data_IF_753000398662
#
_entry.id   IF_753000398662
#
_cell.length_a   1.000
_cell.length_b   1.000
_cell.length_c   1.000
_cell.angle_alpha   90.00
_cell.angle_beta   90.00
_cell.angle_gamma   90.00
#
_symmetry.space_group_name_H-M   'P 1'
#
loop_
_entity.id
_entity.type
_entity.pdbx_description
1 polymer ?
#
# COMPACT_ATOMS: atom_id res chain seq x y z
N UNK A 1 17.33 -25.42 -6.12
CA UNK A 1 17.11 -24.39 -8.00
C UNK A 1 17.78 -23.20 -7.47
N UNK A 2 18.27 -23.15 -8.74
CA UNK A 2 19.27 -22.25 -8.82
C UNK A 2 18.60 -20.47 -8.58
N UNK A 3 19.24 -19.70 -7.83
CA UNK A 3 18.22 -18.49 -7.96
C UNK A 3 18.24 -17.24 -9.16
N UNK A 4 19.60 -17.93 -9.92
CA UNK A 4 19.54 -17.31 -10.83
C UNK A 4 18.96 -17.53 -12.21
N UNK A 5 17.90 -18.56 -11.98
CA UNK A 5 17.09 -19.76 -12.88
C UNK A 5 15.41 -18.45 -12.98
N UNK A 6 15.63 -18.24 -11.46
CA UNK A 6 14.01 -16.98 -11.41
C UNK A 6 14.46 -15.89 -12.08
N UNK A 7 15.59 -14.76 -12.37
CA UNK A 7 15.31 -13.89 -13.32
C UNK A 7 15.23 -14.44 -14.68
N UNK A 8 15.31 -16.13 -15.53
CA UNK A 8 14.69 -16.49 -16.47
C UNK A 8 13.31 -16.17 -16.89
N UNK A 9 12.55 -15.98 -15.71
CA UNK A 9 11.22 -16.41 -16.09
C UNK A 9 10.79 -14.71 -16.48
N UNK A 10 10.15 -15.05 -18.01
CA UNK A 10 9.40 -13.01 -18.23
C UNK A 10 8.52 -13.08 -16.90
N UNK A 11 7.33 -13.83 -16.40
CA UNK A 11 6.65 -12.87 -15.19
C UNK A 11 6.66 -12.72 -14.23
N UNK A 12 8.57 -13.35 -13.60
CA UNK A 12 8.69 -13.47 -12.32
C UNK A 12 9.81 -11.52 -12.62
N UNK A 13 10.16 -11.48 -13.79
CA UNK A 13 10.77 -10.03 -13.87
C UNK A 13 9.97 -9.08 -13.74
N UNK A 14 8.83 -9.46 -14.99
CA UNK A 14 7.53 -7.95 -14.68
C UNK A 14 7.20 -8.09 -12.80
N UNK A 15 7.04 -9.01 -12.38
CA UNK A 15 7.08 -9.42 -10.76
C UNK A 15 7.49 -8.16 -9.98
N UNK A 16 9.19 -8.98 -10.36
CA UNK A 16 10.21 -7.72 -9.69
C UNK A 16 9.93 -6.07 -10.04
N UNK A 17 10.41 -5.88 -11.19
CA UNK A 17 9.76 -4.38 -11.59
C UNK A 17 8.61 -3.65 -10.51
N UNK A 18 7.65 -4.08 -11.26
CA UNK A 18 5.84 -3.49 -10.78
C UNK A 18 6.27 -3.69 -9.49
N UNK A 19 6.68 -4.70 -8.42
CA UNK A 19 6.62 -4.80 -6.72
C UNK A 19 7.45 -4.08 -6.46
N UNK A 20 8.66 -3.67 -6.80
CA UNK A 20 9.68 -2.51 -6.64
C UNK A 20 9.17 -1.57 -6.70
N UNK A 21 8.50 -1.30 -7.85
CA UNK A 21 7.86 0.24 -7.76
C UNK A 21 6.65 0.33 -6.49
N UNK A 22 5.98 -0.70 -6.83
CA UNK A 22 4.59 -0.56 -5.81
C UNK A 22 5.11 -0.67 -4.35
N UNK A 23 6.22 -1.38 -3.92
CA UNK A 23 6.84 -1.48 -2.51
C UNK A 23 7.47 0.13 -1.99
N UNK A 24 8.42 0.62 -3.15
CA UNK A 24 8.32 1.98 -2.97
C UNK A 24 7.81 2.97 -2.54
N UNK A 25 6.34 2.85 -3.63
CA UNK A 25 5.47 3.84 -3.40
C UNK A 25 4.11 3.79 -2.15
N UNK A 26 4.41 2.35 -1.88
CA UNK A 26 3.79 2.64 -0.66
C UNK A 26 4.56 2.96 0.76
N UNK A 27 6.17 2.35 0.99
CA UNK A 27 7.05 2.92 2.19
C UNK A 27 7.12 4.81 1.71
N UNK A 28 7.13 5.29 0.60
CA UNK A 28 7.14 6.77 0.91
C UNK A 28 5.88 7.38 1.09
N UNK A 29 4.36 6.89 0.67
CA UNK A 29 3.41 7.53 1.05
C UNK A 29 2.91 6.95 2.62
N UNK A 30 3.43 5.81 2.82
CA UNK A 30 3.54 5.21 4.41
C UNK A 30 3.57 6.49 5.76
N UNK A 31 4.89 6.87 5.56
CA UNK A 31 5.73 7.68 6.46
C UNK A 31 4.87 8.61 6.79
N UNK A 32 4.64 9.39 6.35
CA UNK A 32 3.72 10.65 6.18
C UNK A 32 1.70 9.91 6.58
N UNK A 33 1.47 9.19 5.98
CA UNK A 33 0.25 8.43 6.70
C UNK A 33 0.13 8.21 8.15
N UNK A 34 1.50 7.53 8.67
CA UNK A 34 1.85 6.87 9.72
C UNK A 34 1.75 8.31 10.90
N UNK A 35 2.67 9.01 10.12
CA UNK A 35 3.05 10.51 11.11
C UNK A 35 1.44 11.08 11.21
N UNK A 36 0.61 10.92 10.89
CA UNK A 36 -1.25 11.81 10.85
C UNK A 36 -1.95 10.80 10.98
N UNK A 37 -1.16 9.65 11.82
CA UNK A 37 -1.95 8.79 12.66
C UNK A 37 -3.19 8.14 11.63
N UNK A 38 -2.89 8.27 10.36
CA UNK A 38 -3.67 7.55 9.54
C UNK A 38 -3.22 6.26 9.08
N UNK A 39 -2.63 5.23 10.00
CA UNK A 39 -1.87 4.04 9.46
C UNK A 39 -3.18 3.02 8.84
N UNK A 40 -3.96 3.22 9.71
CA UNK A 40 -4.93 2.31 8.98
C UNK A 40 -5.99 2.39 7.73
N UNK A 41 -5.35 3.46 7.10
CA UNK A 41 -6.33 4.07 5.90
C UNK A 41 -5.57 2.96 4.45
N UNK A 42 -4.68 2.61 4.75
CA UNK A 42 -4.14 1.42 4.17
C UNK A 42 -5.24 0.53 4.04
N UNK A 43 -5.42 0.10 4.96
CA UNK A 43 -5.75 -1.56 5.11
C UNK A 43 -7.24 -1.39 4.71
N UNK A 44 -8.09 -0.22 5.42
CA UNK A 44 -9.68 0.34 5.07
C UNK A 44 -9.43 0.17 3.16
N UNK A 45 -9.07 0.99 2.99
CA UNK A 45 -8.88 1.42 1.00
C UNK A 45 -8.78 0.05 0.51
N UNK A 46 -7.37 -0.85 0.68
CA UNK A 46 -7.43 -2.29 0.39
C UNK A 46 -8.50 -3.36 0.15
N UNK A 47 -9.38 -3.22 1.13
CA UNK A 47 -10.85 -3.78 1.44
C UNK A 47 -11.65 -3.28 0.71
N UNK A 48 -11.23 -1.96 0.45
CA UNK A 48 -12.35 -1.04 -0.64
C UNK A 48 -12.17 -1.41 -1.78
N UNK A 49 -10.75 -1.29 -2.20
CA UNK A 49 -10.22 -1.83 -3.49
C UNK A 49 -10.82 -3.23 -4.51
N UNK A 50 -10.55 -4.09 -3.26
CA UNK A 50 -11.37 -5.77 -3.06
C UNK A 50 -12.39 -5.82 -3.43
N UNK A 51 -13.36 -4.99 -2.57
CA UNK A 51 -14.87 -4.82 -3.09
C UNK A 51 -15.47 -4.17 -4.62
N UNK A 52 -14.54 -3.16 -4.92
CA UNK A 52 -14.50 -2.55 -6.04
C UNK A 52 -14.13 -3.52 -7.37
N UNK A 53 -12.91 -3.88 -6.94
CA UNK A 53 -12.83 -5.27 -8.33
C UNK A 53 -13.52 -6.21 -8.14
N UNK A 54 -14.40 -7.15 -7.10
CA UNK A 54 -15.13 -8.09 -7.30
C UNK A 54 -16.38 -7.43 -7.82
N UNK A 55 -16.85 -6.20 -8.00
CA UNK A 55 -18.11 -5.59 -9.06
C UNK A 55 -17.70 -5.54 -10.19
N UNK A 56 -16.25 -4.97 -10.28
CA UNK A 56 -15.89 -4.98 -11.58
C UNK A 56 -16.16 -5.98 -12.51
N UNK A 57 -15.40 -7.45 -11.83
CA UNK A 57 -15.37 -8.66 -12.25
C UNK A 57 -17.24 -9.13 -12.45
N UNK A 58 -18.06 -9.22 -11.82
CA UNK A 58 -19.20 -8.96 -11.75
C UNK A 58 -19.80 -8.43 -12.72
N UNK A 59 -19.72 -6.95 -13.34
CA UNK A 59 -20.32 -6.03 -14.14
C UNK A 59 -19.16 -6.95 -15.68
N UNK A 60 -18.54 -7.51 -15.60
CA UNK A 60 -17.67 -7.85 -17.23
C UNK A 60 -16.94 -6.63 -17.44
N UNK A 61 -16.87 -5.84 -15.99
CA UNK A 61 -15.96 -4.15 -17.01
C UNK A 61 -14.28 -4.37 -16.24
N UNK A 62 -13.46 -3.69 -16.92
CA UNK A 62 -11.87 -3.90 -16.70
C UNK A 62 -11.49 -3.57 -14.88
N UNK A 63 -11.46 -4.11 -14.61
CA UNK A 63 -11.09 -3.90 -13.05
C UNK A 63 -10.39 -2.72 -12.37
N UNK A 64 -9.16 -2.56 -13.00
CA UNK A 64 -8.40 -1.71 -13.28
C UNK A 64 -9.32 -0.23 -13.25
N UNK A 65 -9.81 0.20 -14.10
CA UNK A 65 -10.41 1.92 -14.18
C UNK A 65 -11.58 0.98 -13.65
N UNK A 66 -12.42 0.36 -13.06
CA UNK A 66 -13.54 0.34 -12.15
C UNK A 66 -12.67 0.79 -10.78
N UNK A 67 -11.95 0.13 -10.50
CA UNK A 67 -11.52 0.50 -9.02
C UNK A 67 -10.59 1.74 -8.45
N UNK A 68 -10.21 2.10 -10.19
CA UNK A 68 -9.94 3.29 -9.36
C UNK A 68 -10.23 4.23 -8.95
N UNK A 69 -11.38 4.81 -9.83
CA UNK A 69 -12.18 6.37 -8.72
C UNK A 69 -12.84 5.87 -8.02
N UNK A 70 -13.94 4.59 -7.47
CA UNK A 70 -14.19 3.87 -6.38
C UNK A 70 -13.23 4.35 -5.26
N UNK A 71 -11.94 3.68 -5.40
CA UNK A 71 -11.08 3.85 -3.97
C UNK A 71 -10.41 5.08 -3.76
N UNK A 72 -10.13 5.91 -5.28
CA UNK A 72 -10.33 7.63 -4.99
C UNK A 72 -11.59 7.85 -4.21
N UNK A 73 -12.35 7.90 -4.82
CA UNK A 73 -13.65 8.55 -3.92
C UNK A 73 -13.77 8.00 -2.34
N UNK A 74 -13.60 6.52 -2.24
CA UNK A 74 -13.39 6.13 -0.49
C UNK A 74 -12.12 7.05 0.12
N UNK A 75 -11.27 7.04 -0.69
CA UNK A 75 -9.73 7.76 -0.05
C UNK A 75 -10.47 9.35 0.59
N UNK A 76 -10.97 9.90 -0.26
CA UNK A 76 -11.57 11.39 -0.40
C UNK A 76 -12.37 11.59 1.06
N UNK A 77 -13.56 10.10 1.27
CA UNK A 77 -14.63 10.52 2.12
C UNK A 77 -13.75 10.18 3.24
N UNK A 78 -13.15 9.03 3.73
CA UNK A 78 -12.24 8.80 4.61
C UNK A 78 -11.69 9.73 5.27
N UNK A 79 -10.50 10.87 4.64
CA UNK A 79 -10.44 11.87 4.88
C UNK A 79 -11.79 13.11 5.08
N UNK A 80 -12.36 13.43 4.74
CA UNK A 80 -13.33 14.36 5.54
C UNK A 80 -13.82 13.49 6.45
N UNK A 81 -13.95 12.30 6.81
CA UNK A 81 -14.56 11.68 8.18
C UNK A 81 -13.52 12.13 9.32
N UNK A 82 -11.81 11.59 8.87
CA UNK A 82 -10.81 11.75 9.45
C UNK A 82 -10.16 13.21 10.01
N UNK A 83 -10.76 14.37 9.60
CA UNK A 83 -10.99 15.85 9.90
C UNK A 83 -12.10 15.91 10.40
N UNK A 84 -13.19 15.09 10.72
CA UNK A 84 -14.04 15.87 11.59
C UNK A 84 -13.90 15.31 13.10
N UNK A 85 -13.89 16.20 14.00
CA UNK A 85 -13.87 15.57 15.47
C UNK A 85 -14.63 14.99 16.13
N UNK A 86 -16.28 14.88 15.32
CA UNK A 86 -17.01 14.36 15.87
C UNK A 86 -17.45 13.01 15.63
N UNK A 87 -16.36 12.34 14.97
CA UNK A 87 -16.48 11.01 14.43
C UNK A 87 -14.95 9.93 14.72
N UNK A 88 -15.01 9.30 15.39
CA UNK A 88 -13.82 8.64 15.25
C UNK A 88 -13.48 7.68 13.95
N UNK A 89 -12.40 8.14 13.94
CA UNK A 89 -11.61 7.86 12.42
C UNK A 89 -11.78 6.69 11.96
N UNK A 90 -11.04 5.85 13.30
CA UNK A 90 -10.67 4.47 13.11
C UNK A 90 -11.97 3.75 13.32
N UNK A 91 -12.82 3.97 14.13
CA UNK A 91 -14.29 3.65 13.67
C UNK A 91 -14.69 3.39 12.54
N UNK A 92 -15.03 4.72 11.19
CA UNK A 92 -14.93 4.69 10.14
C UNK A 92 -13.97 4.07 9.15
N UNK A 93 -13.04 3.69 9.60
CA UNK A 93 -12.14 3.00 8.74
C UNK A 93 -12.31 2.23 8.74
N UNK A 94 -12.75 0.90 10.13
CA UNK A 94 -13.21 -0.24 10.28
C UNK A 94 -14.81 -0.27 9.77
N UNK A 95 -15.66 0.43 10.18
CA UNK A 95 -16.87 0.32 9.29
C UNK A 95 -16.75 0.08 7.84
N UNK A 96 -15.93 0.85 7.04
CA UNK A 96 -15.56 0.93 5.61
C UNK A 96 -15.00 -0.33 5.07
N UNK A 97 -13.65 -0.66 6.02
CA UNK A 97 -13.23 -2.35 5.26
C UNK A 97 -13.87 -3.34 5.70
N UNK A 98 -14.90 -3.14 6.53
CA UNK A 98 -15.89 -4.70 6.67
C UNK A 98 -17.39 -4.70 6.07
N UNK A 99 -17.60 -3.34 5.55
CA UNK A 99 -18.36 -3.43 4.61
C UNK A 99 -18.51 -3.82 3.69
N UNK A 100 -17.30 -2.85 2.81
CA UNK A 100 -16.63 -3.49 1.54
C UNK A 100 -16.10 -4.96 1.47
N UNK A 101 -15.58 -5.23 2.43
CA UNK A 101 -15.21 -6.96 1.99
C UNK A 101 -16.42 -7.69 2.21
N UNK A 102 -17.59 -7.36 3.13
CA UNK A 102 -18.54 -8.46 3.42
C UNK A 102 -19.17 -8.14 1.75
N UNK A 103 -19.49 -7.17 1.08
CA UNK A 103 -19.95 -6.14 -0.17
C UNK A 103 -19.50 -7.42 -1.46
N UNK A 104 -17.82 -7.43 -1.37
CA UNK A 104 -17.09 -8.18 -1.87
C UNK A 104 -16.86 -9.67 -2.44
N UNK A 105 -17.03 -10.09 -1.19
CA UNK A 105 -17.26 -11.66 -1.03
C UNK A 105 -18.89 -11.80 -1.37
N UNK A 106 -20.02 -11.23 -0.95
CA UNK A 106 -20.96 -11.89 -1.50
C UNK A 106 -21.50 -11.49 -3.10
N UNK A 107 -20.70 -10.54 -3.50
CA UNK A 107 -21.15 -10.97 -5.10
C UNK A 107 -20.02 -11.92 -5.73
N UNK A 108 -18.61 -12.10 -4.83
CA UNK A 108 -18.04 -13.41 -5.73
C UNK A 108 -18.66 -14.30 -5.63
N UNK A 109 -19.40 -14.52 -4.56
CA UNK A 109 -19.84 -16.04 -3.82
C UNK A 109 -21.08 -16.65 -5.08
N UNK A 110 -21.49 -15.44 -5.98
CA UNK A 110 -23.05 -15.02 -6.64
C UNK A 110 -22.59 -15.58 -8.07
N UNK A 111 -21.23 -14.73 -8.42
CA UNK A 111 -20.88 -14.92 -9.65
C UNK A 111 -20.13 -15.90 -10.16
N UNK A 112 -18.99 -16.51 -9.28
CA UNK A 112 -17.85 -16.87 -9.85
C UNK A 112 -17.32 -18.39 -8.93
N UNK A 113 -18.21 -18.47 -7.74
CA UNK A 113 -17.96 -19.68 -7.02
C UNK A 113 -16.72 -19.47 -5.68
N UNK A 114 -17.13 -19.41 -4.04
CA UNK A 114 -16.58 -18.58 -3.19
C UNK A 114 -15.09 -19.30 -3.43
N UNK A 115 -13.98 -20.16 -4.26
CA UNK A 115 -12.66 -20.90 -3.80
C UNK A 115 -11.60 -20.58 -4.53
N UNK A 116 -11.83 -19.87 -5.57
CA UNK A 116 -10.37 -19.24 -6.06
C UNK A 116 -10.15 -17.97 -6.50
N UNK A 117 -11.12 -17.43 -6.86
CA UNK A 117 -10.82 -15.70 -6.39
C UNK A 117 -10.70 -14.65 -5.35
N UNK A 118 -11.10 -15.28 -4.39
CA UNK A 118 -11.18 -14.23 -3.24
C UNK A 118 -9.60 -14.82 -2.61
N UNK A 119 -8.90 -15.84 -2.64
CA UNK A 119 -7.40 -16.49 -1.91
C UNK A 119 -6.74 -15.30 -2.92
N UNK A 120 -6.28 -15.34 -4.21
CA UNK A 120 -6.10 -15.09 -5.11
C UNK A 120 -5.84 -12.98 -4.84
N UNK A 121 -7.25 -12.52 -4.79
CA UNK A 121 -7.07 -11.04 -4.40
C UNK A 121 -6.79 -10.42 -2.58
N UNK A 122 -6.56 -11.66 -1.90
CA UNK A 122 -6.15 -11.25 -0.67
C UNK A 122 -4.55 -11.58 -0.44
N UNK A 123 -4.01 -12.38 -0.81
CA UNK A 123 -2.86 -13.22 -0.82
C UNK A 123 -1.85 -12.37 -2.15
N UNK A 124 -2.55 -12.35 -3.39
CA UNK A 124 -1.59 -11.56 -4.76
C UNK A 124 -1.70 -13.31 -5.76
N UNK A 125 -1.55 -13.11 -6.79
CA UNK A 125 -1.29 -13.57 -7.76
C UNK A 125 -0.27 -13.16 -8.50
N UNK A 126 1.02 -13.15 -8.76
CA UNK A 126 1.95 -12.45 -9.69
C UNK A 126 2.48 -13.09 -10.88
N UNK A 127 1.14 -14.40 -11.03
CA UNK A 127 1.24 -14.89 -11.93
C UNK A 127 -0.24 -14.61 -12.74
N UNK A 128 -0.93 -14.08 -12.52
CA UNK A 128 -2.17 -13.58 -12.80
C UNK A 128 -2.28 -12.38 -13.33
N UNK A 129 -0.90 -11.71 -13.64
CA UNK A 129 -0.74 -10.12 -14.28
C UNK A 129 -0.82 -9.88 -15.77
N UNK A 130 -1.17 -9.53 -16.29
CA UNK A 130 -1.22 -9.16 -17.88
C UNK A 130 -0.42 -8.28 -18.38
N UNK A 131 0.38 -8.10 -19.70
CA UNK A 131 1.25 -7.19 -20.27
C UNK A 131 1.05 -5.74 -19.56
N UNK A 132 -0.51 -5.33 -19.96
CA UNK A 132 -1.38 -4.12 -20.21
C UNK A 132 -1.40 -3.65 -18.52
N UNK A 133 -1.21 -4.75 -17.36
CA UNK A 133 -1.60 -4.38 -15.87
C UNK A 133 -0.34 -3.78 -15.42
N UNK A 134 0.59 -4.47 -16.06
CA UNK A 134 2.05 -3.94 -15.61
C UNK A 134 2.43 -2.93 -16.21
N UNK A 135 2.69 -2.85 -17.47
CA UNK A 135 2.95 -1.69 -17.85
C UNK A 135 1.87 0.15 -17.33
N UNK A 136 0.69 -0.24 -17.42
CA UNK A 136 -0.18 0.63 -16.25
C UNK A 136 -0.04 1.15 -15.03
N UNK A 137 0.72 -0.65 -14.14
CA UNK A 137 1.31 -0.02 -13.07
C UNK A 137 2.23 0.92 -12.61
N UNK A 138 3.56 0.39 -13.91
CA UNK A 138 4.14 0.81 -14.22
C UNK A 138 4.44 2.78 -14.08
N UNK A 139 3.98 2.57 -14.71
CA UNK A 139 3.37 4.59 -15.28
C UNK A 139 2.77 5.21 -14.25
N UNK A 140 1.75 4.67 -13.59
CA UNK A 140 0.74 5.00 -12.74
C UNK A 140 2.10 5.22 -10.86
N UNK A 141 3.08 3.98 -10.82
CA UNK A 141 3.97 4.37 -9.62
C UNK A 141 5.07 5.15 -10.22
N UNK A 142 5.10 4.88 -11.45
CA UNK A 142 5.99 6.28 -11.92
C UNK A 142 5.58 7.84 -11.38
N UNK A 143 4.12 7.96 -12.12
CA UNK A 143 3.92 9.21 -11.86
C UNK A 143 3.17 9.81 -10.30
N UNK A 144 3.59 8.79 -9.10
CA UNK A 144 2.99 8.48 -8.24
C UNK A 144 4.42 9.30 -7.42
N UNK A 145 5.57 8.23 -7.60
CA UNK A 145 6.81 8.96 -7.19
C UNK A 145 7.35 10.07 -7.73
N UNK A 146 6.77 11.00 -8.95
CA UNK A 146 6.76 11.99 -9.35
C UNK A 146 6.53 13.08 -8.61
N UNK A 147 5.35 12.95 -8.27
CA UNK A 147 4.35 13.46 -7.96
C UNK A 147 5.12 13.77 -5.97
N UNK A 148 5.54 12.78 -5.34
CA UNK A 148 5.73 12.49 -4.11
C UNK A 148 6.97 13.55 -4.23
N UNK A 149 7.83 13.60 -4.96
CA UNK A 149 9.26 14.03 -4.93
C UNK A 149 8.94 15.48 -5.31
N UNK A 150 8.11 15.50 -6.48
CA UNK A 150 8.18 16.90 -6.49
C UNK A 150 7.28 18.30 -5.33
N UNK A 151 6.56 17.32 -4.65
CA UNK A 151 5.43 17.79 -3.79
C UNK A 151 5.96 17.64 -2.20
N UNK A 152 7.21 16.72 -2.21
CA UNK A 152 8.06 16.42 -1.05
C UNK A 152 7.88 17.30 0.34
N UNK A 153 8.52 18.75 -0.38
CA UNK A 153 9.20 19.57 0.91
C UNK A 153 7.42 20.20 1.64
N UNK A 154 6.66 20.42 0.80
CA UNK A 154 4.80 20.77 1.17
C UNK A 154 4.36 19.24 1.53
N UNK A 155 4.39 18.14 1.53
CA UNK A 155 3.65 16.96 1.86
C UNK A 155 4.60 17.37 3.33
N UNK A 156 5.99 17.00 3.96
CA UNK A 156 6.43 17.39 4.58
C UNK A 156 6.20 18.51 6.14
N UNK A 157 5.50 19.74 5.40
CA UNK A 157 4.91 20.56 6.02
C UNK A 157 3.93 20.11 6.97
N UNK A 158 2.78 19.69 5.82
CA UNK A 158 1.42 19.63 6.07
C UNK A 158 1.55 18.32 6.94
N UNK A 159 2.38 17.38 7.07
CA UNK A 159 2.29 15.63 8.35
C UNK A 159 2.62 16.47 8.96
N UNK A 160 4.37 17.45 9.60
CA UNK A 160 4.23 17.79 10.99
C UNK A 160 3.38 18.58 11.72
N UNK A 161 2.91 19.93 10.96
CA UNK A 161 2.13 20.88 11.07
C UNK A 161 1.35 21.50 10.69
N UNK A 162 0.18 21.01 10.55
CA UNK A 162 -1.01 21.97 9.70
C UNK A 162 -1.34 23.05 10.23
N UNK A 163 -1.49 23.92 11.23
CA UNK A 163 -1.82 25.03 11.59
C UNK A 163 -0.56 25.67 10.96
N UNK A 164 0.54 25.34 11.45
CA UNK A 164 1.31 26.49 10.70
C UNK A 164 1.62 26.10 9.20
N UNK A 165 1.21 25.03 8.17
CA UNK A 165 1.44 25.06 7.17
C UNK A 165 -0.13 25.89 6.71
N UNK A 166 -1.50 25.86 7.17
CA UNK A 166 -2.00 27.02 6.45
C UNK A 166 -1.81 28.49 7.01
N UNK A 167 -0.93 28.87 8.16
CA UNK A 167 -0.50 30.07 8.77
C UNK A 167 0.59 30.61 7.48
N UNK A 168 0.98 30.16 6.80
CA UNK A 168 2.09 30.30 6.14
C UNK A 168 1.43 30.28 4.64
N UNK A 169 0.18 30.05 4.39
CA UNK A 169 -0.55 30.67 2.70
C UNK A 169 -0.77 29.00 2.61
N UNK A 170 0.06 28.09 2.77
CA UNK A 170 -0.29 26.74 2.46
C UNK A 170 -1.60 26.07 2.06
N UNK A 171 -2.19 25.96 1.06
CA UNK A 171 -3.45 24.96 1.09
C UNK A 171 -3.24 23.69 1.47
N UNK A 172 -3.47 23.34 2.52
CA UNK A 172 -3.25 22.00 3.08
C UNK A 172 -4.05 20.90 2.93
N UNK A 173 -5.49 21.49 2.67
CA UNK A 173 -6.47 20.39 1.99
C UNK A 173 -6.14 20.14 0.60
N UNK A 174 -5.55 20.58 -0.13
CA UNK A 174 -5.08 20.44 -1.62
C UNK A 174 -4.03 19.11 -1.41
N UNK A 175 -2.91 19.43 -0.36
CA UNK A 175 -1.89 18.45 -0.42
C UNK A 175 -2.38 17.10 0.59
N UNK A 176 -3.19 17.12 0.99
CA UNK A 176 -4.13 16.24 1.65
C UNK A 176 -4.87 15.20 0.62
N UNK A 177 -5.49 16.35 -0.06
CA UNK A 177 -6.52 15.40 -0.97
C UNK A 177 -5.57 14.83 -1.59
N UNK A 178 -3.93 15.66 -2.35
CA UNK A 178 -3.01 15.00 -3.28
C UNK A 178 -2.27 13.32 -2.50
N UNK A 179 -2.32 13.42 -1.41
CA UNK A 179 -1.68 12.45 -0.65
C UNK A 179 -3.07 11.17 -0.86
N UNK A 180 -4.05 11.52 -0.43
CA UNK A 180 -5.12 10.43 -0.53
C UNK A 180 -4.78 10.17 -2.36
N UNK A 181 -5.23 10.39 -2.97
CA UNK A 181 -5.31 10.08 -4.57
C UNK A 181 -3.90 9.46 -4.32
N UNK A 182 -3.26 10.00 -4.09
CA UNK A 182 -1.38 8.90 -4.39
C UNK A 182 -1.30 7.73 -3.54
N UNK A 183 -2.30 7.75 -2.48
CA UNK A 183 -2.44 6.28 -1.59
C UNK A 183 -3.39 5.56 -2.19
N UNK A 184 -4.56 6.27 -2.32
CA UNK A 184 -5.54 4.75 -3.25
C UNK A 184 -5.18 4.52 -4.57
N UNK A 185 -4.23 5.28 -5.46
CA UNK A 185 -3.48 4.81 -6.72
C UNK A 185 -2.61 3.21 -6.38
N UNK A 186 -1.87 3.68 -5.21
CA UNK A 186 -0.59 2.74 -5.11
C UNK A 186 -1.38 1.60 -4.17
N UNK A 187 -2.75 1.87 -3.55
CA UNK A 187 -3.09 0.38 -2.53
C UNK A 187 -3.84 -0.37 -3.74
N UNK A 188 -4.52 0.87 -4.67
CA UNK A 188 -5.53 -0.39 -5.47
C UNK A 188 -4.35 -1.03 -7.11
N UNK A 189 -3.12 -0.30 -7.10
CA UNK A 189 -2.25 -1.42 -8.05
C UNK A 189 -1.63 -2.65 -7.26
N UNK A 190 -1.05 -1.95 -5.55
CA UNK A 190 -0.31 -3.24 -5.18
C UNK A 190 -1.50 -3.85 -4.38
N UNK A 191 -2.81 -3.74 -4.69
CA UNK A 191 -3.35 -5.15 -4.10
C UNK A 191 -3.81 -6.03 -5.24
N UNK A 192 -4.30 -5.23 -6.42
CA UNK A 192 -4.54 -6.52 -7.43
C UNK A 192 -3.11 -7.18 -7.92
N UNK A 193 -1.53 -6.56 -7.57
CA UNK A 193 -0.40 -7.60 -7.92
C UNK A 193 -0.12 -8.33 -6.50
N UNK A 194 -0.68 -7.93 -5.99
CA UNK A 194 0.49 -8.46 -4.29
C UNK A 194 -0.79 -8.99 -3.18
N UNK A 195 -1.77 -8.49 -3.20
CA UNK A 195 -3.05 -8.64 -2.88
C UNK A 195 -3.09 -7.75 -1.53
N UNK A 196 -4.35 -7.57 -0.81
CA UNK A 196 -5.13 -6.79 0.29
C UNK A 196 -3.83 -6.73 1.65
N UNK A 197 -3.37 -7.80 2.14
CA UNK A 197 -2.65 -8.38 2.97
C UNK A 197 -1.14 -7.69 2.85
N UNK A 198 -0.55 -7.65 2.03
CA UNK A 198 1.09 -7.30 1.23
C UNK A 198 1.01 -5.58 1.33
N UNK A 199 -0.02 -5.69 0.41
CA UNK A 199 0.17 -4.02 0.22
C UNK A 199 -0.03 -2.83 1.47
N UNK A 200 -0.48 -3.35 3.49
CA UNK A 200 -1.02 -3.36 4.07
C UNK A 200 0.34 -2.71 4.57
N UNK A 201 0.81 -4.30 4.98
CA UNK A 201 2.15 -4.22 5.66
C UNK A 201 3.18 -3.35 5.07
N UNK A 202 3.11 -2.86 3.32
CA UNK A 202 4.35 -2.22 3.21
C UNK A 202 4.05 -0.66 3.35
N UNK A 203 2.82 -0.19 4.23
CA UNK A 203 2.75 1.03 4.34
C UNK A 203 2.92 1.45 5.22
N UNK A 204 2.98 0.46 6.60
CA UNK A 204 3.25 0.17 7.71
C UNK A 204 4.44 -0.22 8.46
N UNK A 205 5.13 -0.96 7.99
CA UNK A 205 6.25 -1.67 8.62
C UNK A 205 7.44 -1.16 8.61
N UNK A 206 7.73 -0.64 6.76
CA UNK A 206 9.03 0.32 6.67
C UNK A 206 9.08 1.35 7.26
N UNK A 207 7.83 2.50 7.39
CA UNK A 207 7.60 3.59 8.05
C UNK A 207 7.48 3.34 9.83
N UNK A 208 7.41 2.65 10.08
CA UNK A 208 7.31 2.07 11.66
C UNK A 208 9.13 1.89 12.20
N UNK A 209 9.64 1.19 11.52
CA UNK A 209 10.91 0.63 11.29
C UNK A 209 11.86 1.53 11.16
N UNK A 210 11.48 2.52 10.12
CA UNK A 210 12.62 3.78 9.97
C UNK A 210 12.15 4.93 11.07
N UNK A 211 11.18 4.95 11.83
CA UNK A 211 11.03 5.59 12.40
C UNK A 211 11.42 5.57 14.00
N UNK A 212 11.72 4.36 14.28
CA UNK A 212 12.55 3.59 15.29
C UNK A 212 14.30 3.72 15.53
N UNK A 213 14.77 3.89 13.83
CA UNK A 213 15.94 4.14 13.95
C UNK A 213 16.42 5.31 13.86
N UNK A 214 15.87 6.62 13.22
CA UNK A 214 15.79 7.59 12.90
C UNK A 214 15.18 9.10 13.04
N UNK A 215 15.82 10.40 13.46
CA UNK A 215 14.55 11.23 13.71
C UNK A 215 14.51 12.17 12.67
N UNK A 216 15.48 11.81 11.76
CA UNK A 216 15.23 12.95 10.76
C UNK A 216 13.73 12.59 9.66
N UNK A 217 12.99 13.03 9.06
CA UNK A 217 12.25 13.02 7.69
C UNK A 217 12.91 12.39 7.45
N UNK A 218 13.83 12.82 6.68
CA UNK A 218 14.53 12.14 5.45
C UNK A 218 15.23 11.10 5.68
N UNK A 219 15.39 11.06 7.21
CA UNK A 219 16.17 9.59 7.17
C UNK A 219 14.96 8.46 7.48
N UNK A 220 14.05 8.92 7.88
CA UNK A 220 13.24 7.65 8.20
C UNK A 220 12.35 7.71 6.63
N UNK A 221 11.96 8.91 5.74
CA UNK A 221 11.24 8.57 4.10
C UNK A 221 12.74 7.26 3.59
N UNK A 222 13.93 7.53 3.39
CA UNK A 222 14.96 6.85 2.75
C UNK A 222 15.18 5.71 3.62
N UNK A 223 15.30 5.16 4.83
CA UNK A 223 15.60 4.15 5.38
C UNK A 223 14.05 3.22 4.97
N UNK A 224 12.68 3.67 5.28
CA UNK A 224 11.53 3.38 4.56
C UNK A 224 11.10 2.55 3.66
N UNK A 225 12.03 3.56 2.64
CA UNK A 225 11.85 3.12 0.90
C UNK A 225 12.65 1.78 0.91
N UNK A 226 13.95 2.13 1.37
CA UNK A 226 14.93 0.91 1.77
C UNK A 226 14.63 -0.62 2.47
N UNK A 227 14.06 -0.61 3.23
CA UNK A 227 13.78 -1.42 3.91
C UNK A 227 12.15 -1.72 3.09
N UNK A 228 11.41 -1.30 2.59
CA UNK A 228 10.81 -2.08 1.88
C UNK A 228 11.27 -2.62 0.73
N UNK A 229 11.80 -2.30 0.34
CA UNK A 229 12.63 -2.95 -1.13
C UNK A 229 13.14 -4.19 -1.12
N UNK A 230 13.82 -3.58 -0.03
CA UNK A 230 15.03 -4.81 0.62
C UNK A 230 14.28 -5.94 1.32
N UNK A 231 13.16 -6.11 1.88
CA UNK A 231 12.22 -7.17 2.68
C UNK A 231 11.28 -7.58 1.08
N UNK A 232 10.81 -6.61 0.31
CA UNK A 232 9.87 -7.30 -0.67
C UNK A 232 11.14 -8.11 -2.18
N UNK A 233 12.05 -7.94 -2.01
CA UNK A 233 13.27 -8.74 -2.74
C UNK A 233 13.58 -9.92 -2.43
N UNK A 234 13.61 -9.88 -0.56
CA UNK A 234 13.99 -11.09 0.27
C UNK A 234 12.78 -12.10 0.14
N UNK A 235 11.81 -11.73 0.33
CA UNK A 235 10.45 -12.27 0.36
C UNK A 235 9.92 -12.97 -0.87
N UNK A 236 10.13 -12.30 -1.70
CA UNK A 236 9.60 -12.65 -2.96
C UNK A 236 11.05 -14.00 -3.49
N UNK A 237 12.05 -14.09 -3.20
CA UNK A 237 13.12 -14.65 -2.78
C UNK A 237 12.98 -16.14 -2.28
N UNK A 238 12.91 -15.91 -1.30
CA UNK A 238 12.63 -16.60 0.01
C UNK A 238 10.70 -17.42 -0.53
N UNK A 239 10.01 -16.52 -1.56
CA UNK A 239 8.91 -17.24 -1.58
C UNK A 239 9.28 -18.49 -2.90
N UNK A 240 10.07 -17.70 -3.91
CA UNK A 240 10.50 -18.81 -5.27
C UNK A 240 11.11 -19.97 -4.29
N UNK A 241 12.20 -19.54 -3.61
CA UNK A 241 12.60 -20.97 -3.00
C UNK A 241 11.63 -21.99 -2.15
N UNK A 242 11.11 -21.50 -1.54
CA UNK A 242 10.14 -22.34 -0.47
C UNK A 242 8.62 -22.67 -1.11
N UNK A 243 8.25 -22.06 -2.32
CA UNK A 243 7.11 -22.25 -2.97
C UNK A 243 5.85 -21.58 -1.92
N UNK A 244 6.22 -20.65 -1.60
CA UNK A 244 5.38 -19.98 -0.44
C UNK A 244 4.47 -18.90 -0.63
N UNK A 245 3.00 -18.51 -0.80
CA UNK A 245 2.77 -17.12 -0.67
C UNK A 245 3.47 -15.89 -0.59
N UNK A 246 3.84 -15.15 -1.82
CA UNK A 246 4.38 -14.07 -2.36
C UNK A 246 4.43 -13.28 -0.71
N UNK A 247 3.29 -12.66 -0.63
CA UNK A 247 2.27 -11.47 0.49
C UNK A 247 2.61 -11.73 1.81
N UNK A 248 2.14 -13.35 2.03
CA UNK A 248 2.50 -13.86 3.46
C UNK A 248 4.20 -13.68 3.45
N UNK A 249 5.18 -14.10 2.77
CA UNK A 249 6.21 -14.42 3.23
C UNK A 249 6.99 -12.89 3.38
N UNK A 250 6.58 -12.04 2.78
CA UNK A 250 7.10 -10.18 2.63
C UNK A 250 6.55 -9.53 3.66
N UNK A 251 5.91 -10.26 4.28
CA UNK A 251 5.09 -9.88 5.31
C UNK A 251 5.81 -9.87 6.81
N UNK A 252 5.96 -11.34 6.23
CA UNK A 252 6.98 -11.92 7.54
C UNK A 252 8.66 -11.08 7.87
N UNK A 253 9.19 -11.14 6.59
CA UNK A 253 10.31 -10.46 6.08
C UNK A 253 10.21 -8.82 6.91
N UNK A 254 9.19 -8.24 6.59
CA UNK A 254 9.16 -6.93 7.49
C UNK A 254 8.59 -6.94 8.67
N UNK A 255 8.12 -8.13 9.48
CA UNK A 255 7.81 -8.29 10.74
C UNK A 255 9.02 -8.48 11.28
N UNK A 256 9.93 -9.49 11.00
CA UNK A 256 10.98 -9.34 11.24
C UNK A 256 12.10 -8.41 11.49
N UNK A 257 12.31 -7.78 10.24
CA UNK A 257 13.23 -6.18 10.43
C UNK A 257 12.52 -5.27 10.84
N UNK A 258 11.19 -5.54 11.82
CA UNK A 258 10.46 -4.47 12.88
C UNK A 258 10.80 -4.82 13.83
N UNK A 259 11.07 -6.29 13.99
CA UNK A 259 11.24 -6.81 15.40
C UNK A 259 12.82 -6.89 16.01
N UNK A 260 13.67 -6.81 15.09
CA UNK A 260 14.72 -6.60 15.04
C UNK A 260 15.28 -4.99 15.10
N UNK A 261 14.42 -3.79 14.26
CA UNK A 261 14.29 -2.71 14.75
C UNK A 261 13.99 -2.21 16.17
N UNK A 262 13.34 -2.62 16.80
CA UNK A 262 12.53 -2.41 18.11
C UNK A 262 13.60 -2.76 19.23
N UNK A 263 14.58 -4.19 19.27
CA UNK A 263 15.42 -4.77 19.49
C UNK A 263 16.49 -3.66 20.02
N UNK A 264 17.14 -2.97 18.50
CA UNK A 264 17.93 -2.14 18.71
C UNK A 264 17.34 -0.98 19.12
N UNK A 265 16.35 -0.55 19.30
CA UNK A 265 16.01 0.77 19.96
C UNK A 265 15.76 0.70 21.44
N UNK A 266 15.89 -0.76 21.50
CA UNK A 266 15.90 -0.51 23.42
C UNK A 266 17.33 -0.67 24.06
N UNK A 267 18.30 -1.53 23.10
CA UNK A 267 19.55 -1.45 23.27
C UNK A 267 20.32 -0.08 23.49
N UNK A 268 19.47 0.86 22.62
CA UNK A 268 20.24 2.40 22.33
C UNK A 268 20.14 2.88 23.90
N UNK A 269 18.57 2.67 24.45
CA UNK A 269 18.00 3.42 25.44
C UNK A 269 18.70 3.43 27.11
N UNK A 270 18.35 2.10 26.93
CA UNK A 270 19.70 1.12 28.16
C UNK A 270 21.02 1.87 28.04
#
# INVERSE_FOLDING_TARGET
MNILTMFSFPFMQRALIAGVLVSLCAALLGVPLVLKRYSMIGDGLSHVSFGALAIAVALGVTPLWFSIPVVILAAFLLLRVADNPRWNSDAAIAAMSASSLAIGILVISRTTGMTTDVDNYMFGSVLAMSKTDVVLSVVLCLAVLVLFILFYHKLFAVTFDESFSRATGLKVERYNTLLAILTALTIVLGMRMMGAMLISSLVIFPALTAMRLFRSFRGVVVCAAVTSVACFCLGLTISFAFSTPVGATVVAADLAVFLTSCLIGLLRRG
#
